data_IF_384154986858
#
_entry.id   IF_384154986858
#
_cell.length_a   1.000
_cell.length_b   1.000
_cell.length_c   1.000
_cell.angle_alpha   90.00
_cell.angle_beta   90.00
_cell.angle_gamma   90.00
#
_symmetry.space_group_name_H-M   'P 1'
#
loop_
_entity.id
_entity.type
_entity.pdbx_description
1 polymer ?
#
# COMPACT_ATOMS: atom_id res chain seq x y z
N UNK A 1 8.91 0.57 -19.18
CA UNK A 1 8.26 1.40 -19.90
C UNK A 1 7.03 1.67 -19.52
N UNK A 2 6.68 1.55 -18.36
CA UNK A 2 5.11 1.67 -17.25
C UNK A 2 4.84 2.53 -16.46
N UNK A 3 5.82 3.41 -16.00
CA UNK A 3 5.95 4.39 -15.24
C UNK A 3 5.51 6.11 -15.26
N UNK A 4 6.09 5.96 -16.74
CA UNK A 4 6.12 7.36 -17.45
C UNK A 4 4.23 7.77 -17.41
N UNK A 5 3.83 6.50 -18.15
CA UNK A 5 2.01 6.58 -18.33
C UNK A 5 1.80 7.51 -16.96
N UNK A 6 1.85 6.56 -15.84
CA UNK A 6 1.10 7.67 -14.53
C UNK A 6 1.12 8.75 -14.71
N UNK A 7 2.66 9.25 -13.91
CA UNK A 7 2.65 10.40 -14.16
C UNK A 7 1.99 11.65 -15.50
N UNK A 8 2.26 11.08 -16.12
CA UNK A 8 1.90 11.73 -17.66
C UNK A 8 0.30 12.03 -17.19
N UNK A 9 0.07 10.78 -17.11
CA UNK A 9 -1.87 10.78 -17.32
C UNK A 9 -2.05 11.74 -15.74
N UNK A 10 -1.66 11.58 -14.73
CA UNK A 10 -2.05 12.44 -13.86
C UNK A 10 -2.35 13.94 -13.71
N UNK A 11 -0.30 14.35 -14.62
CA UNK A 11 -0.06 15.79 -15.18
C UNK A 11 -1.74 15.83 -16.57
N UNK A 12 -1.61 15.47 -17.10
CA UNK A 12 -2.78 15.26 -18.73
C UNK A 12 -4.41 15.59 -18.06
N UNK A 13 -4.60 14.41 -16.98
CA UNK A 13 -6.39 14.88 -16.72
C UNK A 13 -6.39 15.71 -15.28
N UNK A 14 -5.42 15.69 -14.65
CA UNK A 14 -5.95 16.74 -13.40
C UNK A 14 -6.80 15.47 -12.39
N UNK A 15 -6.84 14.40 -12.73
CA UNK A 15 -7.91 13.54 -11.65
C UNK A 15 -6.51 13.07 -10.69
N UNK A 16 -6.36 13.07 -9.73
CA UNK A 16 -5.39 12.53 -8.52
C UNK A 16 -5.36 11.24 -8.43
N UNK A 17 -4.12 10.31 -8.36
CA UNK A 17 -4.14 8.62 -8.36
C UNK A 17 -4.89 8.74 -6.72
N UNK A 18 -6.04 8.59 -6.90
CA UNK A 18 -6.56 7.93 -5.00
C UNK A 18 -6.54 6.38 -4.96
N UNK A 19 -5.97 6.05 -4.50
CA UNK A 19 -6.41 4.45 -4.08
C UNK A 19 -7.56 4.37 -3.24
N UNK A 20 -8.36 3.21 -3.52
CA UNK A 20 -9.37 2.74 -2.21
C UNK A 20 -9.34 2.14 -1.75
N UNK A 21 -9.09 2.10 -0.48
CA UNK A 21 -9.05 0.97 0.39
C UNK A 21 -10.34 0.77 1.53
N UNK A 22 -10.64 -0.32 1.37
CA UNK A 22 -11.87 -1.32 2.42
C UNK A 22 -11.87 -1.94 2.88
N UNK A 23 -12.11 -1.99 4.25
CA UNK A 23 -11.99 -2.87 5.27
C UNK A 23 -12.91 -3.61 5.86
N UNK A 24 -12.93 -5.07 6.34
CA UNK A 24 -13.39 -5.75 7.25
C UNK A 24 -13.35 -6.27 7.68
N UNK A 25 -13.63 -6.45 9.18
CA UNK A 25 -13.60 -7.24 10.06
C UNK A 25 -14.20 -8.46 10.73
N UNK A 26 -13.37 -9.46 10.74
CA UNK A 26 -13.67 -10.78 11.09
C UNK A 26 -13.91 -11.32 12.38
N UNK A 27 -15.05 -11.69 13.43
CA UNK A 27 -14.48 -12.05 14.25
C UNK A 27 -13.89 -13.50 14.52
N UNK A 28 -12.23 -13.36 14.76
CA UNK A 28 -11.93 -14.69 15.55
C UNK A 28 -11.71 -15.27 16.76
N UNK A 29 -12.46 -16.49 16.63
CA UNK A 29 -12.32 -17.11 18.13
C UNK A 29 -10.66 -17.21 18.25
N UNK A 30 -9.99 -17.31 19.22
CA UNK A 30 -8.53 -18.08 19.56
C UNK A 30 -8.85 -18.37 20.54
N UNK A 31 -8.44 -19.71 20.48
CA UNK A 31 -8.37 -20.76 21.55
C UNK A 31 -8.14 -20.35 23.00
N UNK A 32 -7.47 -19.26 22.98
CA UNK A 32 -7.09 -18.68 24.21
C UNK A 32 -7.76 -17.61 24.87
N UNK A 33 -9.21 -16.94 24.76
CA UNK A 33 -9.59 -16.37 25.23
C UNK A 33 -9.46 -15.02 25.10
N UNK A 34 -8.26 -14.07 24.41
CA UNK A 34 -8.05 -13.04 23.63
C UNK A 34 -8.57 -13.09 22.47
N UNK A 35 -9.81 -12.37 22.16
CA UNK A 35 -10.86 -11.81 21.17
C UNK A 35 -9.60 -10.98 20.07
N UNK A 36 -8.28 -12.06 19.35
CA UNK A 36 -8.05 -11.10 18.06
C UNK A 36 -8.75 -10.81 17.24
N UNK A 37 -8.85 -9.61 16.86
CA UNK A 37 -9.93 -9.06 15.63
C UNK A 37 -8.78 -9.00 14.44
N UNK A 38 -9.31 -9.77 13.25
CA UNK A 38 -8.89 -10.72 11.99
C UNK A 38 -9.99 -9.33 11.15
N UNK A 39 -8.40 -8.62 10.37
CA UNK A 39 -9.27 -7.46 9.35
C UNK A 39 -9.25 -8.13 7.92
N UNK A 40 -9.74 -8.28 7.05
CA UNK A 40 -9.00 -8.03 5.58
C UNK A 40 -9.43 -6.58 4.67
N UNK A 41 -8.16 -6.71 4.23
CA UNK A 41 -7.93 -4.74 3.56
C UNK A 41 -8.03 -5.28 1.89
N UNK A 42 -8.90 -4.55 1.55
CA UNK A 42 -9.15 -4.46 -0.02
C UNK A 42 -8.49 -3.00 -0.94
N UNK A 43 -7.65 -3.58 -1.68
CA UNK A 43 -7.10 -2.00 -1.95
C UNK A 43 -7.45 -1.90 -3.73
N UNK A 44 -7.87 -1.21 -4.14
CA UNK A 44 -8.41 -0.95 -5.64
C UNK A 44 -7.81 0.05 -6.34
N UNK A 45 -7.25 -0.08 -7.24
CA UNK A 45 -6.47 0.58 -8.68
C UNK A 45 -7.24 0.46 -9.68
N UNK A 46 -8.48 1.63 -9.81
CA UNK A 46 -9.44 1.24 -10.83
C UNK A 46 -8.51 2.21 -12.20
N UNK A 47 -7.78 2.70 -12.57
CA UNK A 47 -7.13 3.20 -13.64
C UNK A 47 -6.59 1.88 -14.05
N UNK A 48 -6.04 0.86 -13.10
CA UNK A 48 -5.39 -0.40 -13.43
C UNK A 48 -5.99 -1.50 -13.63
N UNK A 49 -7.19 -0.78 -13.44
CA UNK A 49 -8.36 -2.34 -13.43
C UNK A 49 -7.46 -3.14 -12.23
N UNK A 50 -7.34 -3.02 -11.41
CA UNK A 50 -6.40 -4.09 -10.38
C UNK A 50 -6.81 -4.08 -9.20
N UNK A 51 -7.08 -4.94 -8.43
CA UNK A 51 -7.84 -5.26 -6.97
C UNK A 51 -7.18 -6.37 -6.27
N UNK A 52 -6.45 -6.03 -5.26
CA UNK A 52 -5.60 -6.88 -4.01
C UNK A 52 -6.19 -6.49 -2.86
N UNK A 53 -6.15 -7.81 -2.00
CA UNK A 53 -7.24 -8.12 -0.99
C UNK A 53 -5.79 -8.53 0.02
N UNK A 54 -5.50 -8.20 1.32
CA UNK A 54 -5.00 -8.94 1.85
C UNK A 54 -5.83 -9.18 3.30
N UNK A 55 -5.47 -10.43 4.37
CA UNK A 55 -6.26 -10.44 5.41
C UNK A 55 -4.98 -10.97 6.43
N UNK A 56 -5.55 -10.36 7.88
CA UNK A 56 -4.20 -10.17 8.91
C UNK A 56 -5.11 -9.59 10.58
N UNK A 57 -3.93 -9.68 11.02
CA UNK A 57 -4.37 -8.88 12.81
C UNK A 57 -3.92 -7.64 12.90
N UNK A 58 -5.00 -6.78 13.00
CA UNK A 58 -4.62 -5.20 13.36
C UNK A 58 -5.11 -4.35 11.66
N UNK A 59 -5.50 -3.22 11.54
CA UNK A 59 -5.89 -2.31 10.79
C UNK A 59 -4.77 -1.95 9.94
N UNK A 60 -3.61 -1.57 10.78
CA UNK A 60 -2.36 -0.51 9.63
C UNK A 60 -1.58 -1.84 9.47
N UNK A 61 -1.42 -3.02 9.87
CA UNK A 61 -0.44 -3.84 9.49
C UNK A 61 -1.03 -4.80 8.18
N UNK A 62 -2.49 -4.62 7.90
CA UNK A 62 -2.86 -5.48 7.12
C UNK A 62 -2.96 -4.67 5.95
N UNK A 63 -3.26 -2.91 6.07
CA UNK A 63 -3.08 -2.18 4.78
C UNK A 63 -1.64 -2.06 4.54
N UNK A 64 -0.61 -2.18 5.32
CA UNK A 64 0.44 -1.99 4.61
C UNK A 64 0.78 -3.37 4.03
N UNK A 65 0.47 -4.68 4.34
CA UNK A 65 0.68 -5.80 3.46
C UNK A 65 0.43 -5.66 2.21
N UNK A 66 -1.10 -5.24 1.90
CA UNK A 66 -1.81 -5.23 0.44
C UNK A 66 -1.36 -3.98 0.12
N UNK A 67 -0.85 -2.90 0.55
CA UNK A 67 0.07 -1.85 -0.49
C UNK A 67 0.90 -2.63 -0.81
N UNK A 68 2.06 -3.60 -0.07
CA UNK A 68 3.33 -3.62 -0.67
C UNK A 68 3.20 -4.87 -1.81
N UNK A 69 2.04 -5.88 -1.39
CA UNK A 69 1.53 -6.91 -2.78
C UNK A 69 1.16 -5.77 -4.21
N UNK A 70 0.37 -4.97 -3.89
CA UNK A 70 0.44 -3.98 -5.54
C UNK A 70 1.38 -3.47 -5.88
N UNK A 71 2.21 -2.90 -4.70
CA UNK A 71 3.84 -2.20 -5.21
C UNK A 71 4.65 -2.99 -5.63
N UNK A 72 5.04 -4.66 -5.47
CA UNK A 72 5.25 -5.43 -6.33
C UNK A 72 5.03 -5.71 -7.93
N UNK A 73 4.06 -5.80 -7.71
CA UNK A 73 3.14 -5.62 -8.95
C UNK A 73 2.92 -5.00 -9.96
N UNK A 74 2.50 -4.09 -9.07
CA UNK A 74 2.83 -2.56 -10.46
C UNK A 74 4.19 -2.50 -11.04
N UNK A 75 5.20 -2.12 -9.97
CA UNK A 75 6.46 -1.92 -10.25
C UNK A 75 7.40 -2.95 -10.97
N UNK A 76 7.01 -4.02 -10.81
CA UNK A 76 7.64 -5.52 -11.56
C UNK A 76 9.11 -5.16 -10.46
N UNK A 77 8.97 -5.01 -9.10
CA UNK A 77 10.57 -4.95 -8.16
C UNK A 77 10.05 -5.81 -7.21
N UNK A 78 11.09 -6.58 -6.79
CA UNK A 78 11.46 -8.02 -5.86
C UNK A 78 10.78 -7.35 -4.45
N UNK A 79 10.02 -7.83 -3.93
CA UNK A 79 10.08 -7.55 -2.25
C UNK A 79 11.04 -7.30 -1.42
N UNK A 80 12.25 -7.59 -2.35
CA UNK A 80 13.76 -7.37 -1.23
C UNK A 80 14.10 -5.47 -1.65
N UNK A 81 14.10 -4.92 -2.84
CA UNK A 81 14.26 -3.87 -3.32
C UNK A 81 13.01 -3.06 -2.60
N UNK A 82 12.32 -3.45 -2.62
CA UNK A 82 10.88 -2.74 -1.80
C UNK A 82 11.22 -2.63 -0.43
N UNK A 83 11.87 -3.19 0.55
CA UNK A 83 12.49 -3.12 2.15
C UNK A 83 13.09 -1.86 2.20
N UNK A 84 14.42 -2.17 0.96
CA UNK A 84 15.73 -1.53 0.83
C UNK A 84 15.05 -0.01 0.74
N UNK A 85 14.06 0.42 -0.30
CA UNK A 85 13.33 1.82 -0.30
C UNK A 85 12.59 2.07 0.80
N UNK A 86 12.03 1.31 1.49
CA UNK A 86 11.26 1.70 2.66
C UNK A 86 12.06 1.95 3.84
N UNK A 87 13.08 1.26 4.34
CA UNK A 87 14.46 1.87 5.06
C UNK A 87 15.17 3.03 4.41
N UNK A 88 15.64 3.39 3.43
CA UNK A 88 16.25 4.50 2.77
C UNK A 88 15.10 5.70 3.44
N UNK A 89 13.67 5.68 2.87
CA UNK A 89 12.99 6.49 3.43
C UNK A 89 12.44 6.91 4.37
N UNK A 90 13.11 6.23 5.70
CA UNK A 90 12.58 5.93 7.02
C UNK A 90 13.78 6.59 7.93
N UNK A 91 15.16 6.68 6.73
CA UNK A 91 16.15 7.67 7.29
C UNK A 91 15.88 9.02 6.55
N UNK A 92 15.58 9.05 5.58
CA UNK A 92 15.06 10.59 5.51
C UNK A 92 14.69 11.32 6.44
N UNK A 93 15.31 12.21 7.51
CA UNK A 93 14.96 13.08 7.84
C UNK A 93 14.56 14.15 7.20
N UNK A 94 13.36 15.09 7.53
CA UNK A 94 13.44 15.90 6.33
C UNK A 94 14.38 17.22 7.13
N UNK A 95 15.42 17.16 6.16
CA UNK A 95 16.48 17.66 6.09
C UNK A 95 15.53 19.41 5.89
N UNK A 96 16.33 20.55 6.35
CA UNK A 96 15.87 22.12 6.04
C UNK A 96 15.47 21.97 4.67
N UNK A 97 14.13 22.77 4.12
CA UNK A 97 14.02 23.17 2.63
C UNK A 97 15.23 23.66 2.63
N UNK A 98 16.14 23.26 1.45
CA UNK A 98 16.89 23.75 0.10
C UNK A 98 16.59 25.30 0.01
N UNK A 99 16.99 26.56 0.84
CA UNK A 99 16.55 27.71 -0.08
C UNK A 99 16.92 27.77 -1.03
N UNK A 100 16.53 28.22 -2.06
CA UNK A 100 16.89 28.50 -3.70
C UNK A 100 16.76 29.91 -3.61
#
# INVERSE_FOLDING_TARGET
MGLLCGIDKERISNEKFTPQFTFSEFPTTDADGKASKKFRCILVLPHQKKVYSHEGYGKSPTKNAVIREALVDVFDVPQEELKMVERRTMNLKPGKPMQV
#
